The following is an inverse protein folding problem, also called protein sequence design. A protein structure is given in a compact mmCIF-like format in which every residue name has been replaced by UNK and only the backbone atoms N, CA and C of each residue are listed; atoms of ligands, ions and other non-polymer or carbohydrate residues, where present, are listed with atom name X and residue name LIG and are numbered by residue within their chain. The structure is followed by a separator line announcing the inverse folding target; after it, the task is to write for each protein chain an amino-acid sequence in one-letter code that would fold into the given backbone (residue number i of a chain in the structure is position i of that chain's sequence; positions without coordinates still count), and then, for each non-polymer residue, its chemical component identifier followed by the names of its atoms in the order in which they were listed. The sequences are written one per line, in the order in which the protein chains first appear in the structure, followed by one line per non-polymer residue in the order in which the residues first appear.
data_IF_917851172140
#
_entry.id   IF_917851172140
#
_cell.length_a   1.000
_cell.length_b   1.000
_cell.length_c   1.000
_cell.angle_alpha   90.00
_cell.angle_beta   90.00
_cell.angle_gamma   90.00
#
_symmetry.space_group_name_H-M   'P 1'
#
loop_
_entity.id
_entity.type
_entity.pdbx_description
1 polymer ?
#
# COMPACT_ATOMS: atom_id res chain seq x y z
N UNK A 1 -16.13 14.21 10.89
CA UNK A 1 -15.85 12.81 9.92
C UNK A 1 -16.04 13.32 8.30
N UNK A 2 -15.26 13.40 7.39
CA UNK A 2 -15.54 13.60 5.87
C UNK A 2 -15.48 11.86 5.45
N UNK A 3 -16.68 11.34 5.15
CA UNK A 3 -16.68 10.19 4.39
C UNK A 3 -17.29 9.66 3.12
N UNK A 4 -17.35 11.17 2.41
CA UNK A 4 -17.92 11.28 1.38
C UNK A 4 -17.29 10.48 0.00
N UNK A 5 -17.52 10.22 -1.05
CA UNK A 5 -17.21 10.30 -2.30
C UNK A 5 -16.18 11.27 -2.51
N UNK A 6 -14.61 11.05 -3.06
CA UNK A 6 -13.60 11.42 -2.94
C UNK A 6 -13.71 13.06 -3.09
N UNK A 7 -14.14 12.89 -4.68
CA UNK A 7 -14.38 14.34 -5.54
C UNK A 7 -15.29 15.60 -4.53
N UNK A 8 -15.72 15.18 -3.18
CA UNK A 8 -16.52 16.64 -2.68
C UNK A 8 -15.56 16.59 -1.21
N UNK A 9 -14.29 15.82 -0.85
CA UNK A 9 -13.51 15.74 0.28
C UNK A 9 -13.19 17.54 0.40
N UNK A 10 -12.67 17.83 -0.59
CA UNK A 10 -12.05 19.38 -0.86
C UNK A 10 -12.77 20.46 -0.50
N UNK A 11 -14.04 19.91 -0.99
CA UNK A 11 -14.82 21.13 -0.97
C UNK A 11 -15.44 21.58 0.71
N UNK A 12 -15.90 20.35 0.87
CA UNK A 12 -16.38 20.07 1.99
C UNK A 12 -15.31 20.60 3.56
N UNK A 13 -14.08 19.84 3.40
CA UNK A 13 -12.85 20.24 4.26
C UNK A 13 -12.96 21.79 4.28
N UNK A 14 -12.24 22.54 3.34
CA UNK A 14 -12.37 23.41 2.89
C UNK A 14 -13.30 24.34 3.73
N UNK A 15 -14.12 24.10 3.52
CA UNK A 15 -15.54 24.32 4.22
C UNK A 15 -15.38 24.48 5.91
N UNK A 16 -14.85 23.19 5.97
CA UNK A 16 -14.83 23.03 7.86
C UNK A 16 -13.73 23.96 8.27
N UNK A 17 -12.72 23.99 7.37
CA UNK A 17 -11.62 24.41 7.93
C UNK A 17 -11.50 26.48 8.10
N UNK A 18 -12.56 27.14 7.26
CA UNK A 18 -13.00 28.32 7.01
C UNK A 18 -13.61 28.69 8.94
N UNK A 19 -14.41 27.61 8.99
CA UNK A 19 -15.25 27.49 10.38
C UNK A 19 -14.63 26.97 11.51
N UNK A 20 -13.30 26.92 11.23
CA UNK A 20 -12.35 25.81 12.31
C UNK A 20 -12.93 24.88 12.93
N UNK A 21 -13.99 23.66 12.20
CA UNK A 21 -13.94 22.77 12.00
C UNK A 21 -12.86 21.52 12.29
N UNK A 22 -12.35 20.91 13.71
CA UNK A 22 -11.37 20.30 13.18
C UNK A 22 -12.09 19.12 12.09
N UNK A 23 -11.21 17.92 11.10
CA UNK A 23 -11.58 17.22 10.66
C UNK A 23 -10.79 16.13 10.61
N UNK A 24 -11.16 14.76 10.04
CA UNK A 24 -10.95 13.44 9.95
C UNK A 24 -11.50 12.95 8.61
N UNK A 25 -10.50 12.93 7.64
CA UNK A 25 -10.75 13.02 6.43
C UNK A 25 -10.67 11.68 5.80
N UNK A 26 -11.38 10.85 5.27
CA UNK A 26 -11.32 9.44 4.60
C UNK A 26 -9.99 9.59 2.83
N UNK A 27 -9.70 7.89 3.03
CA UNK A 27 -8.54 8.34 2.32
C UNK A 27 -9.24 8.27 0.36
N UNK A 28 -8.81 8.47 -0.12
CA UNK A 28 -7.54 9.52 -0.15
C UNK A 28 -8.11 10.68 -0.14
N UNK A 29 -6.85 11.53 0.34
CA UNK A 29 -7.19 13.11 0.90
C UNK A 29 -7.93 13.91 -0.06
N UNK A 30 -7.53 13.97 -1.21
CA UNK A 30 -8.42 14.62 -2.44
C UNK A 30 -8.39 13.63 -3.57
N UNK A 31 -8.88 14.00 -5.12
CA UNK A 31 -8.51 13.59 -5.88
C UNK A 31 -7.58 14.38 -6.82
N UNK A 32 -6.65 15.54 -6.36
CA UNK A 32 -6.08 16.20 -6.93
C UNK A 32 -4.70 16.58 -6.14
N UNK A 33 -3.30 16.57 -6.64
CA UNK A 33 -2.22 17.16 -5.68
C UNK A 33 -2.68 18.76 -4.85
N UNK A 34 -3.34 19.58 -6.31
CA UNK A 34 -3.09 21.06 -5.71
C UNK A 34 -4.25 21.27 -4.74
N UNK A 35 -5.21 20.49 -4.26
CA UNK A 35 -6.31 20.72 -3.68
C UNK A 35 -5.79 20.05 -1.85
N UNK A 36 -5.22 18.73 -2.58
CA UNK A 36 -4.29 18.26 -1.22
C UNK A 36 -3.63 19.15 -0.29
N UNK A 37 -2.92 19.88 -1.31
CA UNK A 37 -1.25 20.97 -0.94
C UNK A 37 -2.48 22.26 -0.20
N UNK A 38 -3.15 22.80 -0.45
CA UNK A 38 -4.41 23.34 -0.30
C UNK A 38 -4.94 23.25 0.86
N UNK A 39 -5.77 21.96 1.72
CA UNK A 39 -5.93 22.00 2.59
C UNK A 39 -4.98 21.12 3.65
N UNK A 40 -3.84 21.16 3.24
CA UNK A 40 -2.63 21.32 3.89
C UNK A 40 -1.84 22.44 4.54
N UNK A 41 -1.97 23.62 3.83
CA UNK A 41 -1.82 24.75 3.90
C UNK A 41 -2.65 25.56 4.79
N UNK A 42 -4.19 25.35 4.51
CA UNK A 42 -4.75 26.07 5.14
C UNK A 42 -5.58 25.70 6.43
N UNK A 43 -5.01 24.29 6.60
CA UNK A 43 -5.24 23.92 8.11
C UNK A 43 -4.05 24.16 8.90
N UNK A 44 -2.86 24.10 8.57
CA UNK A 44 -1.84 24.87 9.28
C UNK A 44 -1.52 26.14 9.51
N UNK A 45 -2.11 27.33 8.49
CA UNK A 45 -2.49 28.49 8.57
C UNK A 45 -3.96 29.05 9.99
N UNK A 46 -4.69 28.22 9.79
CA UNK A 46 -5.83 27.98 10.99
C UNK A 46 -5.35 27.22 11.57
N UNK A 47 -4.22 26.70 12.27
CA UNK A 47 -3.65 25.78 13.30
C UNK A 47 -5.35 25.13 13.44
N UNK A 48 -5.58 23.95 12.44
CA UNK A 48 -7.04 23.63 12.75
C UNK A 48 -6.34 21.50 12.84
N UNK A 49 -7.18 21.24 14.17
CA UNK A 49 -5.94 19.52 13.40
C UNK A 49 -7.30 19.07 12.69
N UNK A 50 -6.67 18.16 11.68
CA UNK A 50 -7.04 17.52 10.62
C UNK A 50 -5.86 16.19 10.31
N UNK A 51 -6.90 15.35 10.43
CA UNK A 51 -5.81 13.68 9.90
C UNK A 51 -6.59 13.48 9.01
N UNK A 52 -5.75 12.47 8.28
CA UNK A 52 -6.32 11.39 7.11
C UNK A 52 -6.92 9.72 7.56
N UNK A 53 -7.75 9.50 7.31
CA UNK A 53 -8.29 8.12 7.22
C UNK A 53 -7.20 7.06 6.62
N UNK A 54 -5.72 7.09 7.22
CA UNK A 54 -5.04 5.73 6.89
C UNK A 54 -4.77 4.78 8.03
N UNK A 55 -5.82 4.32 7.87
CA UNK A 55 -5.99 3.48 9.33
C UNK A 55 -4.85 2.59 9.50
N UNK A 56 -4.63 1.87 8.26
CA UNK A 56 -3.38 0.77 8.28
C UNK A 56 -2.00 1.06 9.18
N UNK A 57 -1.70 2.68 9.53
CA UNK A 57 -0.66 2.87 10.28
C UNK A 57 -1.22 2.58 11.61
N UNK A 58 -2.47 2.04 12.22
CA UNK A 58 -2.75 1.59 13.15
C UNK A 58 -3.12 0.32 13.79
N UNK A 59 -2.75 -0.82 11.80
CA UNK A 59 -2.55 -2.09 12.20
C UNK A 59 -1.84 -2.64 13.02
N UNK A 60 -2.04 -3.85 14.07
CA UNK A 60 -1.10 -4.09 14.98
C UNK A 60 -0.32 -5.12 14.58
N UNK A 61 -0.25 -5.70 12.81
CA UNK A 61 0.47 -6.49 12.46
C UNK A 61 1.52 -5.89 11.41
N UNK A 62 1.53 -4.76 11.28
CA UNK A 62 2.34 -3.73 10.86
C UNK A 62 3.03 -3.27 11.89
N UNK A 63 2.28 -2.63 12.87
CA UNK A 63 3.63 -1.93 13.94
C UNK A 63 4.53 -3.18 14.82
N UNK A 64 3.85 -4.45 14.76
CA UNK A 64 4.50 -5.59 15.37
C UNK A 64 5.87 -5.74 14.53
N UNK A 65 5.63 -6.35 12.86
CA UNK A 65 6.14 -5.89 12.16
C UNK A 65 7.83 -5.21 12.30
N UNK A 66 7.57 -3.98 12.02
CA UNK A 66 8.64 -2.40 11.82
C UNK A 66 9.00 -2.64 13.72
N UNK A 67 8.41 -3.61 14.76
CA UNK A 67 9.25 -3.79 15.75
C UNK A 67 10.35 -4.62 15.70
N UNK A 68 10.58 -5.39 14.73
CA UNK A 68 11.47 -6.64 14.61
C UNK A 68 12.62 -6.57 13.57
N UNK A 69 11.98 -6.16 12.71
CA UNK A 69 13.03 -5.78 11.48
C UNK A 69 14.53 -5.18 11.87
N UNK A 70 14.40 -3.97 12.47
CA UNK A 70 15.35 -3.14 12.58
C UNK A 70 15.23 -1.94 11.73
N UNK A 71 16.30 -1.40 10.96
CA UNK A 71 16.04 -0.43 9.97
C UNK A 71 15.55 -1.24 8.65
N UNK A 72 14.17 -0.44 8.37
CA UNK A 72 13.49 -1.11 7.30
C UNK A 72 14.43 -0.41 6.17
N UNK A 73 14.92 -1.31 4.78
CA UNK A 73 15.34 -1.14 3.48
C UNK A 73 14.48 -1.15 2.47
N UNK A 74 13.98 -2.39 2.47
CA UNK A 74 13.18 -2.32 1.47
C UNK A 74 11.57 -3.17 1.49
N UNK A 75 10.77 -2.43 0.73
CA UNK A 75 9.50 -2.92 1.49
C UNK A 75 8.88 -3.58 -0.20
N UNK A 76 7.82 -4.29 0.07
CA UNK A 76 6.94 -5.33 -0.96
C UNK A 76 5.44 -5.22 -0.70
N UNK A 77 4.97 -4.65 -0.93
CA UNK A 77 3.81 -4.73 -1.06
C UNK A 77 2.66 -5.13 -2.14
N UNK A 78 1.36 -6.10 -1.59
CA UNK A 78 0.26 -6.71 -2.55
C UNK A 78 -1.27 -6.19 -2.21
N UNK A 79 -1.79 -5.64 -2.75
CA UNK A 79 -3.27 -5.52 -2.38
C UNK A 79 -3.75 -5.77 -3.72
N UNK A 80 -4.95 -6.81 -3.74
CA UNK A 80 -5.30 -7.58 -4.73
C UNK A 80 -6.36 -7.95 -4.13
N UNK A 81 -7.68 -7.69 -5.02
CA UNK A 81 -9.33 -8.05 -4.65
C UNK A 81 -9.66 -8.36 -6.11
N UNK A 82 -11.08 -8.82 -6.13
CA UNK A 82 -12.23 -8.76 -7.08
C UNK A 82 -12.83 -7.58 -7.38
N UNK A 83 -13.41 -7.24 -8.64
CA UNK A 83 -14.04 -6.42 -8.83
C UNK A 83 -15.05 -6.22 -8.42
N UNK A 84 -15.58 -4.63 -7.36
CA UNK A 84 -17.00 -4.93 -6.69
C UNK A 84 -17.56 -3.81 -7.35
N UNK A 85 -17.95 -3.50 -8.48
CA UNK A 85 -18.26 -2.06 -8.54
C UNK A 85 -18.77 -1.04 -7.73
N UNK A 86 -17.16 -0.23 -7.04
CA UNK A 86 -17.52 0.76 -5.78
C UNK A 86 -16.39 1.24 -6.24
N UNK A 87 -15.93 2.63 -5.75
CA UNK A 87 -14.82 3.51 -6.11
C UNK A 87 -14.57 3.30 -7.60
N UNK A 88 -15.68 3.38 -8.51
CA UNK A 88 -15.33 3.10 -10.35
C UNK A 88 -14.64 4.74 -10.55
N UNK A 89 -15.14 5.68 -10.31
CA UNK A 89 -14.81 7.26 -10.34
C UNK A 89 -12.94 7.49 -10.18
N UNK A 90 -12.60 6.35 -9.47
CA UNK A 90 -10.83 6.69 -9.02
C UNK A 90 -10.19 5.00 -9.51
N UNK A 91 -9.08 5.11 -10.00
CA UNK A 91 -8.05 4.19 -10.37
C UNK A 91 -7.37 3.08 -9.45
N UNK A 92 -6.88 2.30 -9.58
CA UNK A 92 -6.78 1.22 -8.23
C UNK A 92 -5.31 2.10 -7.07
N UNK A 93 -4.55 2.67 -8.11
CA UNK A 93 -3.58 3.70 -7.11
C UNK A 93 -4.30 4.28 -6.27
N UNK A 94 -5.68 5.61 -6.66
CA UNK A 94 -5.89 5.80 -5.12
C UNK A 94 -7.24 5.22 -4.41
N UNK A 95 -7.62 4.11 -4.70
CA UNK A 95 -8.53 3.20 -4.11
C UNK A 95 -7.78 2.04 -3.20
N UNK A 96 -6.91 1.72 -3.98
CA UNK A 96 -5.94 0.40 -3.26
C UNK A 96 -4.49 0.62 -2.43
N UNK A 97 -3.75 1.10 -3.71
CA UNK A 97 -1.99 1.42 -3.64
C UNK A 97 -2.08 2.72 -2.72
N UNK A 98 -3.04 3.49 -2.64
CA UNK A 98 -2.71 4.57 -1.50
C UNK A 98 -2.73 4.04 -0.34
N UNK A 99 -2.95 3.38 0.23
CA UNK A 99 -2.40 2.73 2.00
C UNK A 99 -1.16 1.86 2.06
N UNK A 100 -0.84 1.34 1.09
CA UNK A 100 0.61 0.82 0.47
C UNK A 100 1.60 2.23 1.18
N UNK A 101 1.04 3.09 -0.12
CA UNK A 101 1.76 4.38 -0.52
C UNK A 101 1.99 5.11 1.17
N UNK A 102 1.20 5.16 1.59
CA UNK A 102 0.89 6.00 2.82
C UNK A 102 1.76 5.13 3.85
N UNK A 103 1.70 3.66 4.29
CA UNK A 103 2.49 2.96 5.10
C UNK A 103 3.93 3.05 4.94
N UNK A 104 4.43 3.05 3.08
CA UNK A 104 6.20 3.35 3.00
C UNK A 104 6.46 4.44 3.10
N UNK A 105 5.47 5.55 2.78
CA UNK A 105 6.25 6.87 3.09
C UNK A 105 6.61 7.26 4.65
N UNK A 106 5.46 6.52 5.30
CA UNK A 106 5.41 6.99 6.89
C UNK A 106 6.78 5.93 7.21
N UNK A 107 7.07 4.80 6.58
CA UNK A 107 8.08 3.81 7.02
C UNK A 107 10.04 4.44 6.79
N UNK A 108 9.89 4.63 5.54
CA UNK A 108 11.43 5.82 5.12
C UNK A 108 10.64 7.35 5.26
N UNK A 109 10.03 7.48 5.29
CA UNK A 109 10.06 9.37 5.79
C UNK A 109 10.66 10.03 4.30
N UNK A 110 10.39 11.40 4.43
CA UNK A 110 11.45 12.15 3.12
C UNK A 110 10.71 11.78 1.75
N UNK A 111 11.40 12.52 1.08
CA UNK A 111 11.12 12.79 -0.50
C UNK A 111 11.01 11.23 -1.82
N UNK A 112 10.23 11.00 -2.39
CA UNK A 112 10.18 9.98 -3.09
C UNK A 112 10.99 10.76 -4.33
N UNK A 113 11.98 10.43 -4.25
CA UNK A 113 13.22 10.63 -5.34
C UNK A 113 12.81 9.96 -6.95
N UNK A 114 12.18 8.97 -6.74
CA UNK A 114 11.99 8.09 -7.57
C UNK A 114 10.44 7.04 -8.16
N UNK A 115 9.98 7.22 -8.70
CA UNK A 115 8.82 7.01 -8.61
C UNK A 115 8.90 6.36 -10.38
N UNK A 116 8.39 5.07 -10.66
CA UNK A 116 8.15 4.34 -11.82
C UNK A 116 6.65 3.48 -11.76
N UNK A 117 5.74 4.10 -12.34
CA UNK A 117 4.67 3.09 -12.38
C UNK A 117 3.88 2.20 -14.06
N UNK A 118 3.45 1.57 -13.47
CA UNK A 118 3.19 0.68 -14.93
C UNK A 118 1.54 -0.23 -14.07
N UNK A 119 0.94 0.12 -15.67
CA UNK A 119 -0.80 -0.39 -15.19
C UNK A 119 -1.66 -0.31 -16.47
N UNK A 120 -3.14 -0.85 -16.39
CA UNK A 120 -3.89 -1.03 -17.47
C UNK A 120 -5.58 -0.98 -16.89
N UNK A 121 -6.18 -0.45 -17.66
CA UNK A 121 -7.39 -0.57 -17.63
C UNK A 121 -7.92 -1.93 -17.76
N UNK A 122 -8.57 -2.33 -17.39
CA UNK A 122 -9.37 -3.98 -17.73
C UNK A 122 -11.13 -4.10 -17.98
N UNK A 123 -11.25 -3.03 -16.74
CA UNK A 123 -12.65 -3.27 -16.77
C UNK A 123 -13.57 -1.90 -16.61
N UNK A 124 -12.15 -0.95 -15.77
CA UNK A 124 -12.93 0.64 -15.87
C UNK A 124 -12.26 1.78 -16.66
N UNK A 125 -12.79 2.77 -16.72
CA UNK A 125 -12.31 3.49 -17.72
C UNK A 125 -10.80 4.23 -16.80
N UNK A 126 -10.06 3.96 -15.81
CA UNK A 126 -9.16 4.39 -14.76
C UNK A 126 -7.91 3.01 -15.11
N UNK A 127 -7.28 2.78 -14.48
CA UNK A 127 -6.01 1.58 -13.94
C UNK A 127 -6.43 0.71 -13.21
N UNK A 128 -6.97 -0.52 -13.43
CA UNK A 128 -7.71 -1.33 -12.65
C UNK A 128 -6.35 -2.30 -12.10
N UNK A 129 -4.89 -2.58 -12.59
CA UNK A 129 -3.92 -3.29 -12.20
C UNK A 129 -2.98 -2.09 -12.63
N UNK A 130 -1.90 -2.27 -11.39
CA UNK A 130 -1.08 -1.07 -10.92
C UNK A 130 0.20 -1.61 -10.35
N UNK A 131 1.31 -1.69 -10.81
CA UNK A 131 3.00 -1.53 -10.08
C UNK A 131 3.39 -0.65 -10.03
N UNK A 132 4.04 -0.01 -8.99
CA UNK A 132 4.92 0.96 -8.73
C UNK A 132 5.96 0.68 -7.55
N UNK A 133 7.51 1.62 -8.46
CA UNK A 133 8.41 1.20 -8.09
C UNK A 133 8.60 2.48 -6.97
N UNK A 134 9.17 2.83 -6.08
CA UNK A 134 9.49 3.97 -4.85
C UNK A 134 10.70 4.01 -4.64
N UNK A 135 11.47 4.64 -4.97
CA UNK A 135 12.74 4.85 -3.87
C UNK A 135 12.89 6.46 -3.37
N UNK A 136 13.04 6.29 -1.85
CA UNK A 136 13.27 7.55 -1.20
C UNK A 136 14.71 8.03 -0.62
N UNK A 137 14.36 9.52 -0.33
CA UNK A 137 16.23 9.77 -0.36
C UNK A 137 17.20 9.29 0.61
N UNK A 138 16.54 8.97 1.46
CA UNK A 138 16.71 8.21 2.41
C UNK A 138 17.23 6.74 2.10
N UNK A 139 17.03 6.52 1.01
CA UNK A 139 17.47 4.84 0.26
C UNK A 139 16.33 3.69 0.66
N UNK A 140 15.29 3.86 1.41
CA UNK A 140 14.67 2.98 1.33
C UNK A 140 14.03 2.84 -0.58
N UNK A 141 13.33 1.59 -0.58
CA UNK A 141 13.00 1.22 -1.73
C UNK A 141 11.59 0.83 -1.10
N UNK A 142 10.23 0.67 -2.04
CA UNK A 142 8.94 0.14 -1.95
C UNK A 142 8.73 -0.40 -3.50
N UNK A 143 8.34 -1.56 -3.53
CA UNK A 143 7.53 -2.44 -5.02
C UNK A 143 6.22 -2.62 -4.60
N UNK A 144 4.82 -2.17 -4.90
CA UNK A 144 3.94 -2.05 -4.69
C UNK A 144 3.54 -2.19 -6.00
N UNK A 145 1.80 -3.32 -5.41
CA UNK A 145 1.09 -4.31 -6.13
C UNK A 145 -0.29 -3.71 -5.88
N UNK A 146 -1.07 -3.46 -6.84
CA UNK A 146 -2.31 -2.86 -6.48
C UNK A 146 -3.60 -3.95 -7.85
N UNK A 147 -4.49 -4.40 -7.64
CA UNK A 147 -5.34 -4.92 -8.27
C UNK A 147 -6.96 -4.95 -7.82
N UNK A 148 -7.59 -4.19 -8.40
CA UNK A 148 -8.66 -4.87 -8.55
C UNK A 148 -9.67 -6.01 -9.39
N UNK A 149 -8.60 -6.52 -10.06
CA UNK A 149 -9.27 -7.53 -11.05
C UNK A 149 -8.57 -9.15 -10.95
N UNK A 150 -8.43 -9.19 -9.34
CA UNK A 150 -7.64 -10.71 -9.23
C UNK A 150 -8.58 -11.53 -8.81
N UNK A 151 -8.96 -12.75 -9.45
CA UNK A 151 -9.62 -13.80 -8.40
C UNK A 151 -9.47 -14.25 -7.35
N UNK A 152 -8.15 -14.29 -6.91
CA UNK A 152 -7.79 -14.57 -5.64
C UNK A 152 -7.45 -12.82 -4.69
N UNK A 153 -7.93 -13.01 -3.43
CA UNK A 153 -7.71 -11.16 -2.76
C UNK A 153 -6.55 -11.53 -1.63
N UNK A 154 -5.69 -10.70 -2.04
CA UNK A 154 -4.56 -10.84 -1.65
C UNK A 154 -3.76 -9.20 -1.02
N UNK A 155 -3.66 -9.21 0.47
CA UNK A 155 -2.85 -8.32 1.60
C UNK A 155 -1.88 -8.48 2.12
N UNK A 156 -0.82 -8.44 1.48
CA UNK A 156 0.41 -8.60 1.75
C UNK A 156 1.67 -7.53 1.96
N UNK A 157 2.48 -7.48 3.06
CA UNK A 157 3.38 -6.27 3.07
C UNK A 157 4.56 -6.99 3.60
N UNK A 158 5.57 -7.02 3.14
CA UNK A 158 6.70 -7.53 3.40
C UNK A 158 7.68 -6.24 3.56
N UNK A 159 8.49 -6.61 4.75
CA UNK A 159 9.37 -5.63 5.24
C UNK A 159 10.99 -6.39 5.47
N UNK A 160 11.90 -5.70 4.88
CA UNK A 160 13.12 -6.00 4.76
C UNK A 160 14.17 -5.45 5.46
N UNK A 161 14.39 -5.37 6.69
CA UNK A 161 15.66 -4.23 7.43
C UNK A 161 17.02 -5.05 7.79
N UNK A 162 17.62 -4.20 8.50
CA UNK A 162 19.04 -5.02 9.23
C UNK A 162 18.79 -5.65 9.91
N UNK A 163 17.75 -6.53 10.47
CA UNK A 163 17.88 -7.88 11.59
C UNK A 163 17.02 -8.66 10.79
N UNK A 164 16.77 -8.48 9.83
CA UNK A 164 16.14 -9.56 9.26
C UNK A 164 14.27 -9.49 8.53
N UNK A 165 13.67 -10.15 7.88
CA UNK A 165 12.58 -10.08 7.44
C UNK A 165 11.14 -9.94 7.77
N UNK A 166 10.26 -9.23 7.95
CA UNK A 166 9.07 -9.95 8.29
C UNK A 166 7.99 -9.78 7.00
N UNK A 167 7.08 -11.19 7.39
CA UNK A 167 5.98 -11.07 6.41
C UNK A 167 4.79 -10.67 7.15
N UNK A 168 4.13 -9.71 6.86
CA UNK A 168 2.93 -10.12 7.04
C UNK A 168 1.63 -10.23 6.24
N UNK A 169 0.44 -10.73 6.70
CA UNK A 169 -1.05 -10.84 6.04
C UNK A 169 -1.86 -10.29 6.95
N UNK A 170 -2.01 -8.77 5.86
CA UNK A 170 -2.59 -7.97 6.43
C UNK A 170 -4.53 -8.41 6.53
N UNK A 171 -4.97 -9.38 5.81
CA UNK A 171 -6.53 -9.62 5.38
C UNK A 171 -6.54 -10.83 7.22
N UNK A 172 -5.59 -11.50 7.33
CA UNK A 172 -5.43 -12.00 8.76
C UNK A 172 -4.92 -11.76 9.98
N UNK A 173 -4.19 -10.60 9.73
CA UNK A 173 -3.91 -10.00 10.96
C UNK A 173 -2.49 -11.16 11.34
N UNK A 174 -1.41 -11.69 10.62
CA UNK A 174 -0.50 -12.64 10.82
C UNK A 174 1.06 -11.72 10.61
N UNK A 175 1.85 -12.44 11.29
CA UNK A 175 3.23 -11.68 10.82
C UNK A 175 4.21 -13.08 10.93
N UNK A 176 4.92 -13.29 10.37
CA UNK A 176 5.88 -14.15 10.68
C UNK A 176 7.20 -13.36 10.37
N UNK A 177 8.58 -13.49 10.50
CA UNK A 177 9.46 -12.99 11.55
C UNK A 177 10.72 -14.15 11.01
N UNK A 178 11.54 -13.87 9.81
CA UNK A 178 13.27 -14.36 9.73
C UNK A 178 14.13 -13.68 9.96
N UNK A 179 14.67 -14.01 11.36
CA UNK A 179 16.05 -13.38 11.89
C UNK A 179 16.66 -13.43 11.26
N UNK A 180 17.89 -12.54 11.11
CA UNK A 180 19.30 -12.31 10.51
C UNK A 180 20.17 -12.82 11.49
N UNK A 181 20.92 -13.78 11.71
CA UNK A 181 21.82 -13.54 12.75
C UNK A 181 22.77 -12.49 12.85
N UNK A 182 23.34 -11.97 13.96
CA UNK A 182 24.76 -11.14 13.83
C UNK A 182 25.86 -11.38 13.08
N UNK A 183 26.39 -12.88 13.16
CA UNK A 183 27.67 -13.31 12.42
C UNK A 183 26.92 -13.32 10.99
N UNK A 184 26.02 -13.40 10.32
CA UNK A 184 25.42 -13.66 8.70
C UNK A 184 25.86 -11.80 8.71
N UNK A 185 24.93 -10.71 9.41
CA UNK A 185 24.96 -9.56 9.11
C UNK A 185 26.77 -9.21 9.05
N UNK A 186 27.17 -9.48 10.19
CA UNK A 186 28.90 -9.03 10.21
C UNK A 186 29.85 -9.79 9.24
N UNK A 187 29.32 -10.38 8.25
CA UNK A 187 29.76 -11.12 7.21
C UNK A 187 31.16 -12.31 7.72
N UNK A 188 31.34 -12.49 8.99
CA UNK A 188 32.37 -13.12 10.39
C UNK A 188 32.12 -14.70 9.35
N UNK A 189 31.54 -15.30 8.42
CA UNK A 189 31.83 -16.80 8.02
C UNK A 189 31.34 -16.40 6.15
N UNK A 190 31.73 -16.60 5.59
CA UNK A 190 32.01 -16.77 4.24
C UNK A 190 31.06 -18.39 4.08
N UNK A 191 29.66 -18.08 3.69
CA UNK A 191 28.79 -18.93 3.20
C UNK A 191 29.24 -20.09 1.89
N UNK A 192 30.22 -19.33 1.47
CA UNK A 192 30.34 -19.58 -0.26
C UNK A 192 31.05 -20.67 -0.06
N UNK A 193 32.71 -20.15 1.20
CA UNK A 193 33.90 -21.46 1.38
C UNK A 193 33.60 -22.36 2.09
N UNK A 194 31.92 -22.60 2.55
CA UNK A 194 32.02 -24.14 3.40
C UNK A 194 32.44 -25.28 2.45
N UNK A 195 32.14 -26.35 3.33
CA UNK A 195 32.46 -27.93 1.98
C UNK A 195 30.78 -27.90 1.88
N UNK A 196 30.49 -28.96 0.78
CA UNK A 196 29.67 -29.28 0.03
C UNK A 196 28.76 -30.11 1.43
N UNK A 197 28.92 -30.69 2.85
CA UNK A 197 28.46 -31.17 3.58
C UNK A 197 27.47 -30.69 4.41
N UNK A 198 28.61 -29.32 5.01
CA UNK A 198 27.91 -27.94 5.15
C UNK A 198 26.97 -26.99 4.53
N UNK A 199 26.78 -27.35 2.85
CA UNK A 199 25.80 -26.38 2.46
C UNK A 199 24.96 -27.24 2.35
N UNK A 200 24.76 -28.59 2.44
CA UNK A 200 23.45 -29.30 2.96
C UNK A 200 22.85 -28.77 4.06
N UNK A 201 23.57 -29.34 5.01
CA UNK A 201 23.39 -28.59 6.31
C UNK A 201 22.66 -27.50 6.55
N UNK A 202 23.34 -26.04 5.79
CA UNK A 202 22.41 -25.01 5.84
C UNK A 202 21.37 -24.93 5.17
N UNK A 203 21.48 -25.81 4.02
CA UNK A 203 19.93 -25.86 2.92
C UNK A 203 18.88 -27.04 3.72
N UNK A 204 19.35 -27.55 4.49
CA UNK A 204 17.95 -28.00 5.03
C UNK A 204 17.43 -27.57 6.47
N UNK A 205 18.61 -27.00 7.11
CA UNK A 205 18.63 -25.96 8.11
C UNK A 205 18.06 -24.76 8.19
N UNK A 206 17.70 -24.22 6.85
CA UNK A 206 17.74 -22.63 6.54
C UNK A 206 16.89 -21.67 7.48
N UNK A 207 15.47 -21.79 7.69
CA UNK A 207 14.98 -21.67 7.96
C UNK A 207 14.19 -21.96 9.60
N UNK A 208 15.40 -23.04 10.20
CA UNK A 208 15.20 -23.35 11.71
C UNK A 208 16.20 -23.17 12.45
N UNK A 209 17.32 -22.84 12.18
CA UNK A 209 18.62 -23.21 13.03
C UNK A 209 19.43 -21.98 11.73
N UNK A 210 19.48 -21.63 10.91
CA UNK A 210 20.71 -20.53 9.85
C UNK A 210 19.87 -18.74 10.13
N UNK A 211 18.38 -19.16 9.63
CA UNK A 211 17.60 -18.05 9.38
C UNK A 211 16.58 -18.72 10.53
N UNK A 212 16.35 -17.98 11.52
CA UNK A 212 15.02 -18.75 12.14
C UNK A 212 13.84 -18.21 12.36
N UNK A 213 13.10 -19.03 11.12
CA UNK A 213 11.31 -18.22 11.23
C UNK A 213 10.86 -18.15 12.56
N UNK A 214 10.36 -17.54 13.03
CA UNK A 214 8.86 -17.20 14.08
C UNK A 214 7.79 -16.73 13.87
N UNK A 215 6.58 -17.31 14.19
CA UNK A 215 5.52 -16.62 14.09
C UNK A 215 5.39 -16.14 15.16
N UNK A 216 5.19 -14.59 14.99
CA UNK A 216 5.15 -13.65 15.71
C UNK A 216 3.15 -13.48 16.32
N UNK A 217 3.31 -13.43 17.41
CA UNK A 217 2.01 -13.40 18.59
C UNK A 217 1.45 -11.20 17.69
N UNK A 218 0.08 -11.01 16.81
CA UNK A 218 -0.03 -10.12 16.86
C UNK A 218 -1.43 -9.65 17.75
N UNK A 219 -1.62 -8.73 18.83
CA UNK A 219 -2.52 -8.47 19.48
C UNK A 219 -3.99 -7.68 18.50
N UNK A 220 -4.95 -8.21 19.10
CA UNK A 220 -6.02 -8.05 18.41
C UNK A 220 -6.32 -6.24 18.83
N UNK A 221 -6.49 -5.48 18.44
CA UNK A 221 -7.24 -4.41 18.15
C UNK A 221 -7.56 -4.05 16.59
N UNK A 222 -8.71 -2.91 17.29
CA UNK A 222 -9.24 -2.48 15.88
C UNK A 222 -8.42 -1.20 15.35
N UNK A 223 -7.93 -1.23 14.21
CA UNK A 223 -6.94 0.06 13.66
C UNK A 223 -8.14 1.06 13.60
N UNK A 224 -9.17 0.99 13.12
CA UNK A 224 -10.35 2.03 13.11
C UNK A 224 -10.43 2.76 14.02
N UNK A 225 -10.76 2.42 15.14
CA UNK A 225 -10.89 2.26 16.42
C UNK A 225 -10.00 3.38 17.06
N UNK A 226 -8.61 2.92 17.08
CA UNK A 226 -7.38 3.27 17.01
C UNK A 226 -6.79 4.55 16.78
N UNK A 227 -7.44 4.76 15.63
CA UNK A 227 -7.06 5.99 14.32
C UNK A 227 -8.18 7.15 14.72
N UNK A 228 -9.24 6.77 15.18
CA UNK A 228 -10.22 7.27 16.11
C UNK A 228 -10.38 8.18 16.89
N UNK A 229 -9.59 7.61 18.03
CA UNK A 229 -8.53 7.88 19.45
C UNK A 229 -7.86 8.98 19.44
N UNK A 230 -6.79 8.89 18.15
CA UNK A 230 -5.91 9.39 18.00
C UNK A 230 -6.11 10.90 17.59
N UNK A 231 -7.02 10.77 16.61
CA UNK A 231 -7.61 12.24 16.42
C UNK A 231 -8.70 12.73 17.62
N UNK A 232 -9.27 12.25 18.10
CA UNK A 232 -10.06 12.74 19.45
C UNK A 232 -8.59 13.07 20.65
N UNK A 233 -7.72 12.13 20.82
CA UNK A 233 -6.79 12.84 21.90
C UNK A 233 -6.25 13.92 21.40
N UNK A 234 -5.92 14.41 20.45
CA UNK A 234 -5.29 15.42 19.42
C UNK A 234 -6.51 16.77 19.69
N UNK A 235 -7.46 16.34 19.68
CA UNK A 235 -8.27 17.31 19.79
C UNK A 235 -8.38 18.32 21.28
N UNK A 236 -8.91 16.50 22.16
CA UNK A 236 -8.69 17.26 23.60
C UNK A 236 -7.77 17.43 24.80
N UNK A 237 -6.80 16.74 24.10
CA UNK A 237 -5.65 16.71 24.96
C UNK A 237 -4.38 17.79 24.73
N UNK A 238 -4.51 17.77 23.13
CA UNK A 238 -3.54 18.46 22.39
C UNK A 238 -2.13 17.44 22.26
N UNK A 239 -2.32 16.44 22.13
CA UNK A 239 -1.36 15.13 21.40
C UNK A 239 -1.00 15.43 20.27
N UNK A 240 0.04 14.77 19.65
CA UNK A 240 0.31 14.75 18.04
C UNK A 240 -0.13 13.87 17.07
N UNK A 241 -0.87 13.93 16.53
CA UNK A 241 -1.62 12.96 15.26
C UNK A 241 -0.12 12.24 14.81
N UNK A 242 -0.64 10.89 14.84
CA UNK A 242 -0.16 9.88 14.25
C UNK A 242 0.05 9.92 12.52
N UNK A 243 -1.23 10.75 12.16
CA UNK A 243 -1.36 10.88 10.28
C UNK A 243 -1.81 12.54 10.47
N UNK A 244 -0.74 13.42 10.19
CA UNK A 244 -1.09 14.83 9.80
C UNK A 244 -1.70 14.82 8.08
N UNK A 245 -2.36 16.18 8.18
CA UNK A 245 -2.93 16.43 6.45
C UNK A 245 -1.74 16.33 5.51
N UNK A 246 -0.88 16.88 5.91
CA UNK A 246 0.41 16.91 5.13
C UNK A 246 0.83 15.49 4.79
N UNK A 247 1.03 14.69 5.79
CA UNK A 247 1.02 13.48 5.09
C UNK A 247 0.47 12.86 4.36
N UNK A 248 -0.89 12.94 4.92
CA UNK A 248 -2.16 12.77 3.74
C UNK A 248 -1.95 13.28 2.13
N UNK A 249 -1.37 14.64 2.12
CA UNK A 249 -0.95 15.28 0.63
C UNK A 249 -0.13 14.70 0.25
N UNK A 250 1.02 14.29 1.11
CA UNK A 250 2.17 13.67 0.29
C UNK A 250 1.79 12.44 -0.37
N UNK A 251 1.39 11.22 0.56
CA UNK A 251 0.45 10.08 0.11
C UNK A 251 0.14 10.58 -1.25
N UNK A 252 -0.98 11.32 -1.72
CA UNK A 252 -1.69 11.89 -2.82
C UNK A 252 -0.73 12.20 -4.11
N UNK A 253 0.56 13.04 -3.45
CA UNK A 253 1.71 13.23 -4.57
C UNK A 253 2.35 12.21 -5.17
N UNK A 254 2.66 10.95 -4.13
CA UNK A 254 3.20 9.63 -4.67
C UNK A 254 2.18 9.07 -5.19
N UNK A 255 1.09 9.25 -5.20
CA UNK A 255 0.33 8.22 -5.73
C UNK A 255 -0.65 8.89 -7.40
N UNK A 256 -0.23 10.00 -7.29
CA UNK A 256 -0.19 11.13 -8.84
C UNK A 256 1.10 11.19 -9.87
N UNK A 257 2.25 10.65 -9.04
CA UNK A 257 3.77 9.89 -9.93
C UNK A 257 3.49 8.87 -10.25
N UNK A 258 2.60 8.43 -9.73
CA UNK A 258 2.54 6.65 -10.10
C UNK A 258 1.49 7.13 -11.25
N UNK A 259 0.43 7.45 -11.25
CA UNK A 259 -0.40 7.75 -12.46
C UNK A 259 0.14 8.53 -13.31
N UNK A 260 1.07 9.81 -13.36
CA UNK A 260 1.90 10.20 -14.51
C UNK A 260 2.61 9.30 -15.32
N UNK A 261 3.42 8.29 -14.65
CA UNK A 261 4.20 7.04 -14.81
C UNK A 261 3.00 6.19 -15.78
N UNK A 262 2.31 5.75 -15.18
CA UNK A 262 1.33 4.70 -16.02
C UNK A 262 1.31 5.58 -17.39
N UNK A 263 0.79 6.96 -17.02
CA UNK A 263 0.19 7.54 -18.40
C UNK A 263 1.26 7.07 -19.69
N UNK A 264 2.74 7.26 -19.43
CA UNK A 264 3.89 7.56 -19.97
C UNK A 264 4.20 5.79 -20.67
N UNK A 265 3.89 5.03 -19.55
CA UNK A 265 4.29 3.42 -19.73
C UNK A 265 2.96 2.50 -19.85
N UNK A 266 2.29 3.03 -20.31
CA UNK A 266 0.54 2.31 -20.36
C UNK A 266 0.73 1.27 -21.64
N UNK A 267 0.05 -0.30 -21.55
CA UNK A 267 0.14 -1.48 -22.30
C UNK A 267 -0.82 -1.37 -23.23
N UNK A 268 -1.62 -0.06 -23.51
CA UNK A 268 -2.34 0.49 -24.44
C UNK A 268 -2.01 1.15 -26.03
N UNK A 269 -0.14 1.39 -25.52
CA UNK A 269 0.20 2.13 -26.70
C UNK A 269 1.08 1.67 -27.82
N UNK A 270 1.54 0.15 -27.60
CA UNK A 270 1.95 -0.68 -28.43
C UNK A 270 1.28 -2.46 -28.64
N UNK A 271 1.04 -2.52 -29.69
CA UNK A 271 0.51 -4.17 -29.67
C UNK A 271 2.10 -4.80 -29.93
N UNK A 272 1.84 -5.90 -28.25
CA UNK A 272 3.30 -6.45 -28.31
C UNK A 272 2.60 -7.71 -29.16
N UNK A 273 3.04 -7.94 -30.34
CA UNK A 273 2.91 -8.70 -31.28
C UNK A 273 2.70 -10.29 -30.23
N UNK A 274 2.30 -11.30 -29.89
CA UNK A 274 1.60 -12.54 -29.20
C UNK A 274 2.10 -13.35 -30.13
N UNK A 275 3.39 -13.99 -29.52
CA UNK A 275 4.20 -15.43 -30.33
C UNK A 275 3.32 -16.61 -30.22
N UNK A 276 2.92 -16.77 -31.51
CA UNK A 276 1.75 -17.55 -32.19
C UNK A 276 1.68 -18.55 -30.95
N UNK A 277 2.84 -19.34 -30.12
CA UNK A 277 3.37 -20.74 -29.24
C UNK A 277 1.91 -20.49 -28.42
N UNK A 278 0.61 -19.91 -28.39
CA UNK A 278 -0.79 -20.07 -27.50
C UNK A 278 -1.55 -20.45 -27.99
N UNK A 279 -1.29 -20.68 -29.95
CA UNK A 279 -2.78 -21.19 -30.53
C UNK A 279 -3.02 -22.39 -30.22
N UNK A 280 -4.10 -22.67 -28.89
CA UNK A 280 -4.59 -24.01 -28.58
C UNK A 280 -5.15 -23.63 -27.06
N UNK A 281 -5.39 -22.68 -26.50
CA UNK A 281 -5.85 -22.10 -25.07
C UNK A 281 -7.33 -21.15 -25.05
N UNK A 282 -7.29 -20.60 -26.91
CA UNK A 282 -8.42 -19.81 -26.41
C UNK A 282 -10.18 -20.81 -26.82
N UNK A 283 -10.45 -21.36 -25.64
CA UNK A 283 -11.75 -21.06 -25.31
C UNK A 283 -12.55 -20.32 -26.05
N UNK A 284 -13.27 -20.33 -26.96
CA UNK A 284 -14.52 -19.52 -26.96
C UNK A 284 -15.01 -18.85 -25.73
N UNK A 285 -14.98 -17.09 -25.28
CA UNK A 285 -15.33 -16.56 -24.96
C UNK A 285 -16.76 -15.91 -24.72
N UNK A 286 -17.70 -16.59 -24.36
CA UNK A 286 -18.78 -15.96 -24.87
C UNK A 286 -19.28 -14.80 -25.18
N UNK A 287 -20.24 -14.52 -26.13
CA UNK A 287 -20.23 -13.16 -26.70
C UNK A 287 -20.90 -12.57 -25.25
N UNK A 288 -20.99 -10.76 -24.75
CA UNK A 288 -21.77 -10.03 -24.00
C UNK A 288 -23.15 -10.22 -24.09
N UNK A 289 -23.95 -10.76 -25.16
CA UNK A 289 -25.10 -11.09 -25.15
C UNK A 289 -25.36 -12.63 -24.42
N UNK A 290 -24.49 -13.36 -24.92
CA UNK A 290 -24.78 -14.49 -24.00
C UNK A 290 -24.58 -14.47 -22.26
N UNK A 291 -23.12 -13.64 -22.00
CA UNK A 291 -22.98 -13.17 -20.80
C UNK A 291 -24.08 -12.78 -19.94
N UNK A 292 -24.73 -12.23 -20.88
CA UNK A 292 -26.39 -11.49 -19.94
C UNK A 292 -27.94 -12.25 -19.97
N UNK A 293 -28.20 -13.62 -21.11
CA UNK A 293 -28.88 -14.14 -21.56
C UNK A 293 -29.34 -14.67 -20.39
N UNK A 294 -28.61 -14.88 -19.27
CA UNK A 294 -29.31 -15.53 -17.76
C UNK A 294 -29.80 -14.61 -17.27
N UNK A 295 -29.39 -13.37 -16.84
CA UNK A 295 -30.14 -12.49 -16.27
C UNK A 295 -31.76 -11.96 -16.38
N UNK A 296 -31.86 -11.93 -17.56
CA UNK A 296 -33.07 -11.42 -17.95
C UNK A 296 -34.30 -11.83 -18.20
N UNK A 297 -33.89 -13.55 -17.43
CA UNK A 297 -35.14 -14.51 -17.16
C UNK A 297 -35.17 -14.78 -15.68
N UNK A 298 -34.63 -13.85 -14.76
CA UNK A 298 -34.64 -14.06 -13.25
C UNK A 298 -35.21 -12.94 -12.99
N UNK A 299 -35.75 -11.73 -13.52
CA UNK A 299 -36.26 -11.19 -13.06
C UNK A 299 -37.66 -10.53 -13.50
#
# INVERSE_FOLDING_TARGET
MIATPTRTHFQIADFCLDNQIRCLIEKPLTDSVSDAQALAEKAKQNNCVVSVGHCERFNPAIRAALKLVGQPKFVQAARMSGFTFRSTDIGVVHDLMIHDIDLVNSIFGGDAEFVHGTGASVLSHHEDISQALVKFSGGGVANLTASRCSFSAERSFQIFGTEGYANVDLANSKVSFVKVPAWLRERRHDLMAISPEQQAFVREQLFTRVLPKTEVDVPRANAILDEHNDWLSAISEGTQLTITVQQGAEAVEIAQQVIDSIGQNSWNQTPVAVPQVFDGVAAELPSVEKLFEGIAKAA
#
